data_IF_258247222699
#
_entry.id   IF_258247222699
#
_cell.length_a   1.000
_cell.length_b   1.000
_cell.length_c   1.000
_cell.angle_alpha   90.00
_cell.angle_beta   90.00
_cell.angle_gamma   90.00
#
_symmetry.space_group_name_H-M   'P 1'
#
loop_
_entity.id
_entity.type
_entity.pdbx_description
1 polymer ?
#
# COMPACT_ATOMS: atom_id res chain seq x y z
N UNK A 1 -10.17 1.04 -11.47
CA UNK A 1 -8.61 0.60 -11.16
C UNK A 1 -7.91 1.26 -11.33
N UNK A 2 -7.23 1.94 -10.85
CA UNK A 2 -6.00 2.83 -11.55
C UNK A 2 -4.86 2.03 -12.12
N UNK A 3 -4.32 2.58 -13.16
CA UNK A 3 -3.21 1.89 -13.95
C UNK A 3 -1.70 1.81 -12.61
N UNK A 4 -1.67 2.68 -11.89
CA UNK A 4 -0.80 2.66 -11.04
C UNK A 4 -0.53 1.71 -10.32
N UNK A 5 -1.84 1.69 -9.59
CA UNK A 5 -2.34 0.39 -8.36
C UNK A 5 -2.06 -1.66 -9.48
N UNK A 6 -1.90 -1.15 -10.34
CA UNK A 6 -1.82 -2.10 -12.00
C UNK A 6 -0.48 -2.47 -11.91
N UNK A 7 0.56 -1.22 -11.67
CA UNK A 7 2.31 -1.81 -11.54
C UNK A 7 2.64 -2.26 -10.32
N UNK A 8 2.02 -1.87 -9.18
CA UNK A 8 2.05 -1.94 -7.73
C UNK A 8 1.84 -3.51 -7.83
N UNK A 9 0.76 -3.63 -8.42
CA UNK A 9 0.50 -5.08 -7.97
C UNK A 9 1.24 -6.23 -8.85
N UNK A 10 1.74 -6.01 -10.01
CA UNK A 10 2.92 -6.42 -10.86
C UNK A 10 3.74 -6.96 -10.06
N UNK A 11 4.57 -5.56 -9.48
CA UNK A 11 5.80 -5.79 -8.59
C UNK A 11 5.68 -6.64 -7.79
N UNK A 12 4.05 -6.81 -6.59
CA UNK A 12 3.93 -7.45 -5.76
C UNK A 12 3.96 -8.85 -6.55
N UNK A 13 3.51 -9.68 -7.59
CA UNK A 13 3.29 -10.64 -7.88
C UNK A 13 4.71 -11.09 -8.27
N UNK A 14 5.54 -9.95 -9.13
CA UNK A 14 6.86 -10.67 -9.28
C UNK A 14 7.90 -10.75 -7.89
N UNK A 15 7.12 -10.30 -6.54
CA UNK A 15 8.41 -10.19 -5.49
C UNK A 15 7.14 -11.88 -4.93
N UNK A 16 6.22 -12.50 -5.63
CA UNK A 16 5.77 -13.75 -5.10
C UNK A 16 4.55 -13.40 -4.10
N UNK A 17 4.08 -12.32 -4.30
CA UNK A 17 2.88 -12.63 -3.39
C UNK A 17 1.47 -12.73 -4.14
N UNK A 18 0.24 -13.43 -3.76
CA UNK A 18 -1.17 -13.39 -4.01
C UNK A 18 -1.35 -11.80 -4.24
N UNK A 19 -1.56 -11.28 -5.25
CA UNK A 19 -2.48 -9.69 -5.21
C UNK A 19 -3.93 -9.71 -5.34
N UNK A 20 -5.21 -9.17 -4.26
CA UNK A 20 -6.47 -9.42 -4.22
C UNK A 20 -6.37 -7.37 -4.09
N UNK A 21 -6.97 -7.17 -5.23
CA UNK A 21 -7.56 -5.51 -5.72
C UNK A 21 -8.47 -5.15 -5.60
N UNK A 22 -8.99 -3.97 -4.82
CA UNK A 22 -10.45 -3.38 -3.97
C UNK A 22 -10.93 -4.05 -3.30
N UNK A 23 -10.19 -4.28 -2.43
CA UNK A 23 -10.87 -5.50 -1.31
C UNK A 23 -11.64 -4.73 -0.55
N UNK A 24 -13.24 -4.50 -0.33
CA UNK A 24 -14.04 -3.96 0.25
C UNK A 24 -13.87 -4.87 2.22
N UNK A 25 -13.30 -4.19 3.31
CA UNK A 25 -13.85 -4.56 4.27
C UNK A 25 -15.85 -4.21 4.49
N UNK A 26 -15.94 -5.90 5.30
CA UNK A 26 -17.07 -5.47 5.79
C UNK A 26 -17.75 -5.32 6.93
N UNK A 27 -17.21 -4.20 7.81
CA UNK A 27 -17.64 -3.34 9.24
C UNK A 27 -18.74 -3.26 9.19
N UNK A 28 -19.26 -3.90 10.29
CA UNK A 28 -20.69 -3.94 10.86
C UNK A 28 -21.15 -2.43 11.38
N UNK A 29 -22.52 -2.57 11.61
CA UNK A 29 -23.23 -1.29 12.37
C UNK A 29 -22.54 -0.66 13.35
N UNK A 30 -22.29 -2.01 14.29
CA UNK A 30 -21.55 -1.91 15.65
C UNK A 30 -20.49 -0.90 15.78
N UNK A 31 -19.05 -1.54 14.65
CA UNK A 31 -18.09 -1.32 14.00
C UNK A 31 -18.18 0.24 14.01
N UNK A 32 -18.80 0.80 12.99
CA UNK A 32 -19.36 2.07 12.36
C UNK A 32 -19.08 2.83 13.80
N UNK A 33 -20.37 2.55 14.85
CA UNK A 33 -19.96 3.33 15.79
C UNK A 33 -19.19 3.43 16.98
N UNK A 34 -18.03 2.71 16.48
CA UNK A 34 -16.82 2.90 17.63
C UNK A 34 -15.72 3.39 17.05
N UNK A 35 -15.91 4.00 15.52
CA UNK A 35 -14.95 4.90 14.84
C UNK A 35 -15.89 6.32 14.96
N UNK A 36 -17.09 6.50 15.71
CA UNK A 36 -17.57 7.53 15.46
C UNK A 36 -18.40 8.31 14.31
N UNK A 37 -18.32 7.47 13.45
CA UNK A 37 -19.59 7.37 12.21
C UNK A 37 -20.85 6.69 11.97
N UNK A 38 -21.64 6.92 11.94
CA UNK A 38 -23.32 5.48 11.44
C UNK A 38 -23.18 5.62 10.42
N UNK A 39 -22.40 6.08 9.53
CA UNK A 39 -23.05 6.10 8.24
C UNK A 39 -21.11 6.60 7.43
N UNK A 40 -20.71 5.19 6.94
CA UNK A 40 -19.73 4.99 6.70
C UNK A 40 -19.27 4.46 4.77
N UNK A 41 -18.72 4.96 3.96
CA UNK A 41 -18.93 3.93 3.13
C UNK A 41 -18.13 2.68 3.46
N UNK A 42 -17.94 1.68 2.50
CA UNK A 42 -17.19 0.07 3.28
C UNK A 42 -15.45 0.72 3.12
N UNK A 43 -14.84 1.07 3.89
CA UNK A 43 -13.49 0.80 3.70
C UNK A 43 -13.40 -0.03 2.41
N UNK A 44 -12.24 0.59 1.45
CA UNK A 44 -11.32 -0.37 0.35
C UNK A 44 -10.19 -0.26 0.63
N UNK A 45 -9.53 -1.45 0.82
CA UNK A 45 -8.06 -1.56 0.54
C UNK A 45 -7.37 -2.19 -0.39
N UNK A 46 -6.54 -0.45 -1.11
CA UNK A 46 -6.32 -0.83 -2.66
C UNK A 46 -5.65 -2.18 -3.16
N UNK A 47 -4.58 -2.60 -2.80
CA UNK A 47 -4.10 -3.86 -2.55
C UNK A 47 -3.93 -4.86 -1.19
N UNK A 48 -4.10 -5.77 -1.58
CA UNK A 48 -4.13 -6.98 -0.66
C UNK A 48 -2.45 -8.09 -1.55
N UNK A 49 -2.09 -8.06 -0.72
CA UNK A 49 -0.62 -8.68 -0.77
C UNK A 49 -0.17 -10.14 0.65
N UNK A 50 -0.82 -11.21 -0.35
CA UNK A 50 -0.47 -12.33 0.43
C UNK A 50 0.85 -12.84 0.14
N UNK A 51 1.02 -13.14 1.44
CA UNK A 51 2.22 -14.43 1.09
C UNK A 51 2.63 -15.22 1.68
N UNK A 52 2.36 -16.45 1.46
CA UNK A 52 1.75 -18.03 2.06
C UNK A 52 2.62 -18.72 2.75
N UNK A 53 4.13 -18.11 2.35
CA UNK A 53 5.22 -19.17 3.17
C UNK A 53 5.63 -17.93 4.25
N UNK A 54 5.56 -17.29 4.36
CA UNK A 54 5.82 -16.27 5.55
C UNK A 54 4.40 -15.80 6.28
N UNK A 55 3.08 -16.19 6.08
CA UNK A 55 1.54 -15.94 6.67
C UNK A 55 1.43 -14.83 6.85
N UNK A 56 2.11 -14.31 5.93
CA UNK A 56 1.70 -12.49 6.00
C UNK A 56 1.22 -11.74 5.33
N UNK A 57 0.30 -10.70 5.10
CA UNK A 57 -0.38 -9.93 4.50
C UNK A 57 0.01 -8.64 4.96
N UNK A 58 -0.22 -7.54 3.11
CA UNK A 58 -0.18 -6.73 3.59
C UNK A 58 -1.00 -6.04 2.74
N UNK A 59 -1.68 -4.84 3.85
CA UNK A 59 -2.92 -4.36 3.43
C UNK A 59 -2.43 -2.87 2.44
N UNK A 60 -1.75 -2.56 1.49
CA UNK A 60 -1.50 -1.21 0.49
C UNK A 60 -2.52 -0.41 0.28
N UNK A 61 -2.62 0.70 1.12
CA UNK A 61 -2.72 2.06 0.20
C UNK A 61 -1.95 2.66 -0.72
N UNK A 62 -2.41 2.99 -1.99
CA UNK A 62 -1.76 3.02 -3.22
C UNK A 62 -1.70 5.00 -3.57
N UNK A 63 -0.90 5.22 -3.94
CA UNK A 63 -1.10 7.16 -4.21
C UNK A 63 0.01 6.88 -5.09
N UNK A 64 -0.17 7.39 -6.54
CA UNK A 64 -0.10 7.82 -7.55
C UNK A 64 0.84 9.21 -7.71
N UNK A 65 -0.04 9.83 -7.34
CA UNK A 65 0.09 11.70 -7.22
C UNK A 65 1.29 12.18 -8.06
N UNK A 66 1.49 11.48 -9.58
CA UNK A 66 2.33 11.83 -10.16
C UNK A 66 1.77 13.27 -10.71
N UNK A 67 0.88 13.60 -10.78
CA UNK A 67 0.85 14.78 -11.08
C UNK A 67 0.44 15.91 -10.36
N UNK A 68 0.46 16.03 -8.91
CA UNK A 68 0.43 16.67 -7.70
C UNK A 68 1.33 17.14 -7.26
N UNK A 69 1.67 17.04 -5.80
CA UNK A 69 2.98 17.52 -4.99
C UNK A 69 3.40 16.39 -4.44
N UNK A 70 2.90 15.50 -4.31
CA UNK A 70 3.20 14.26 -4.07
C UNK A 70 2.63 13.61 -2.14
N UNK A 71 3.38 12.52 -1.70
CA UNK A 71 2.67 12.05 -0.11
C UNK A 71 3.82 13.39 0.45
N UNK A 72 3.15 14.01 1.61
CA UNK A 72 3.60 14.71 2.56
C UNK A 72 3.93 13.99 3.99
N UNK A 73 4.97 14.15 4.56
CA UNK A 73 4.80 13.67 5.97
C UNK A 73 4.47 14.12 6.97
N UNK A 74 3.90 15.43 6.83
CA UNK A 74 3.28 15.96 7.63
C UNK A 74 1.83 15.90 7.56
N UNK A 75 1.40 15.49 6.27
CA UNK A 75 0.02 14.89 6.33
C UNK A 75 -0.38 13.30 6.97
N UNK A 76 0.80 12.68 6.88
CA UNK A 76 0.93 11.14 7.50
C UNK A 76 1.12 10.88 9.69
N UNK A 77 1.71 12.39 9.80
CA UNK A 77 1.71 12.64 11.18
C UNK A 77 0.40 13.10 11.59
N UNK A 78 -0.71 13.58 10.95
CA UNK A 78 -1.38 14.30 11.54
C UNK A 78 -2.25 12.83 12.49
N UNK A 79 -2.81 13.06 13.55
CA UNK A 79 -3.46 12.32 14.60
C UNK A 79 -5.22 12.84 14.10
N UNK A 80 -6.07 12.44 14.16
CA UNK A 80 -7.65 12.49 13.41
C UNK A 80 -8.12 11.30 14.84
N UNK A 81 -9.07 12.04 16.13
CA UNK A 81 -9.90 10.95 16.53
C UNK A 81 -11.13 10.24 16.23
N UNK A 82 -11.39 11.48 15.00
CA UNK A 82 -12.79 10.66 13.80
C UNK A 82 -11.74 10.51 12.66
N UNK A 83 -12.37 9.70 11.52
CA UNK A 83 -11.36 9.47 10.26
C UNK A 83 -11.38 10.38 9.36
N UNK A 84 -10.35 10.92 8.67
CA UNK A 84 -10.91 12.06 7.92
C UNK A 84 -9.48 11.81 6.96
N UNK A 85 -9.85 13.09 5.72
CA UNK A 85 -9.02 13.38 4.77
C UNK A 85 -8.43 11.99 4.03
N UNK A 86 -7.11 11.74 3.40
CA UNK A 86 -6.86 10.97 2.43
C UNK A 86 -5.97 9.69 3.02
N UNK A 87 -5.22 9.41 4.20
CA UNK A 87 -4.83 8.71 5.07
C UNK A 87 -5.11 8.10 6.44
N UNK A 88 -6.46 8.12 5.77
CA UNK A 88 -6.82 7.48 7.43
C UNK A 88 -6.77 6.32 7.90
N UNK A 89 -6.15 5.03 7.60
CA UNK A 89 -5.56 3.79 8.27
C UNK A 89 -4.36 4.45 8.60
N UNK A 90 -3.74 5.42 8.31
CA UNK A 90 -2.47 6.37 8.93
C UNK A 90 -2.80 7.22 9.99
N UNK A 91 -3.44 7.98 10.03
CA UNK A 91 -3.88 9.49 10.79
C UNK A 91 -4.87 8.34 11.83
N UNK A 92 -5.66 7.58 11.55
CA UNK A 92 -6.55 7.53 13.15
C UNK A 92 -6.58 6.55 13.79
N UNK A 93 -5.99 6.55 14.48
CA UNK A 93 -5.59 4.63 15.50
C UNK A 93 -6.75 3.91 15.73
N UNK A 94 -7.77 4.78 15.96
CA UNK A 94 -9.26 4.02 16.32
C UNK A 94 -9.73 3.40 14.88
N UNK A 95 -9.89 4.12 13.64
CA UNK A 95 -10.53 3.54 12.73
C UNK A 95 -9.54 2.25 12.41
N UNK A 96 -8.15 2.71 12.02
CA UNK A 96 -7.18 1.90 11.62
C UNK A 96 -7.04 0.47 12.45
N UNK A 97 -7.53 -0.02 13.80
CA UNK A 97 -7.88 -0.84 14.65
C UNK A 97 -8.99 -1.34 14.21
N UNK A 98 -10.23 -0.51 14.34
CA UNK A 98 -11.20 -2.02 13.54
C UNK A 98 -11.28 -1.68 12.54
N UNK A 99 -10.70 -1.19 11.47
CA UNK A 99 -10.52 -2.14 10.08
C UNK A 99 -9.59 -3.20 9.87
N UNK A 100 -8.48 -3.13 10.21
CA UNK A 100 -7.65 -4.15 10.64
C UNK A 100 -8.29 -5.63 10.65
N UNK A 101 -8.66 -4.96 12.03
CA UNK A 101 -9.46 -6.11 12.41
C UNK A 101 -10.76 -6.86 11.93
N UNK A 102 -11.35 -6.08 11.40
CA UNK A 102 -12.54 -6.44 10.52
C UNK A 102 -11.77 -7.34 9.25
N UNK A 103 -10.59 -6.95 8.44
CA UNK A 103 -10.02 -7.58 7.69
C UNK A 103 -9.64 -8.77 7.98
N UNK A 104 -9.00 -8.61 9.04
CA UNK A 104 -8.44 -9.98 9.33
C UNK A 104 -9.37 -11.06 9.26
N UNK A 105 -10.95 -10.65 10.23
CA UNK A 105 -11.62 -11.67 9.96
C UNK A 105 -11.90 -11.86 8.47
N UNK A 106 -12.59 -10.86 8.03
CA UNK A 106 -12.59 -10.84 6.78
C UNK A 106 -12.08 -12.31 5.92
N UNK A 107 -10.30 -11.85 6.37
CA UNK A 107 -9.65 -13.04 4.95
C UNK A 107 -9.65 -14.57 6.13
N UNK A 108 -9.56 -14.39 7.34
CA UNK A 108 -9.89 -16.02 7.84
C UNK A 108 -11.44 -16.66 7.68
N UNK A 109 -12.52 -15.53 7.52
CA UNK A 109 -13.36 -16.33 7.04
C UNK A 109 -13.59 -16.95 5.49
N UNK A 110 -13.08 -16.31 4.67
CA UNK A 110 -13.01 -16.81 3.10
C UNK A 110 -11.49 -17.54 2.99
N UNK A 111 -11.07 -17.58 4.24
CA UNK A 111 -9.68 -19.00 4.05
C UNK A 111 -8.40 -18.06 3.26
N UNK A 112 -8.66 -17.45 3.48
CA UNK A 112 -7.44 -16.34 2.83
C UNK A 112 -6.43 -15.89 3.77
N UNK A 113 -6.81 -16.26 5.25
CA UNK A 113 -5.76 -16.29 6.08
C UNK A 113 -5.77 -17.10 7.54
N UNK A 114 -5.12 -17.46 8.91
CA UNK A 114 -5.81 -17.78 9.86
C UNK A 114 -4.98 -16.73 10.80
N UNK A 115 -5.53 -17.60 12.30
CA UNK A 115 -5.75 -16.80 13.71
C UNK A 115 -4.15 -16.14 13.60
N UNK A 116 -2.37 -16.49 12.81
CA UNK A 116 -1.65 -16.47 13.49
C UNK A 116 -0.75 -15.84 11.73
N UNK A 117 -1.56 -15.23 11.07
CA UNK A 117 -1.13 -14.47 9.78
C UNK A 117 -1.00 -13.33 10.04
N UNK A 118 0.17 -12.74 10.21
CA UNK A 118 0.83 -11.54 10.40
C UNK A 118 0.08 -10.31 9.08
N UNK A 119 -0.45 -9.31 9.75
CA UNK A 119 -1.23 -8.26 8.83
C UNK A 119 -0.25 -6.92 9.23
N UNK A 120 0.18 -6.31 7.61
CA UNK A 120 0.50 -4.86 8.12
C UNK A 120 -0.07 -4.36 7.66
N UNK A 121 0.24 -2.96 7.73
CA UNK A 121 0.10 -1.44 6.54
C UNK A 121 1.12 -1.59 5.56
N UNK A 122 0.87 -1.38 4.66
CA UNK A 122 1.76 -0.33 3.62
C UNK A 122 1.30 0.95 2.48
N UNK A 123 1.91 1.66 2.57
CA UNK A 123 1.84 2.67 1.32
C UNK A 123 3.30 2.31 0.61
N UNK A 124 2.22 2.47 -0.61
CA UNK A 124 2.85 2.60 -2.33
C UNK A 124 2.80 3.98 -2.53
N UNK A 125 3.86 5.10 -2.52
CA UNK A 125 4.00 6.08 -3.18
C UNK A 125 4.42 6.29 -4.65
N UNK A 126 4.12 6.95 -4.98
CA UNK A 126 4.35 7.80 -6.92
C UNK A 126 5.48 8.33 -6.95
N UNK A 127 5.01 9.45 -5.92
CA UNK A 127 5.86 10.58 -5.74
C UNK A 127 5.43 11.09 -4.17
N UNK A 128 6.51 11.75 -3.73
CA UNK A 128 6.67 12.26 -2.42
C UNK A 128 7.11 13.71 -2.73
N UNK A 129 6.67 14.45 -1.73
CA UNK A 129 6.80 16.03 -1.98
C UNK A 129 7.93 16.22 -1.80
N UNK A 130 8.81 17.11 -2.67
CA UNK A 130 10.19 17.55 -2.15
C UNK A 130 10.14 19.17 -1.77
N UNK A 131 11.03 19.28 -0.82
CA UNK A 131 11.59 21.02 -0.48
C UNK A 131 12.49 21.55 -1.28
N UNK A 132 12.40 22.64 -2.13
CA UNK A 132 13.21 23.37 -3.19
C UNK A 132 14.53 23.19 -2.95
N UNK A 133 14.93 23.50 -1.46
CA UNK A 133 16.17 23.56 -0.90
C UNK A 133 16.52 22.15 -0.38
N UNK A 134 16.25 20.87 -0.30
CA UNK A 134 16.90 19.69 0.43
C UNK A 134 17.51 18.54 -0.17
N UNK A 135 18.02 18.11 -0.35
CA UNK A 135 18.50 17.38 -0.95
C UNK A 135 17.67 16.10 -1.21
N UNK A 136 17.75 15.39 -2.44
CA UNK A 136 17.17 14.09 -3.28
C UNK A 136 16.83 13.51 -2.28
N UNK A 137 15.66 12.70 -2.68
CA UNK A 137 15.18 11.85 -1.25
C UNK A 137 15.17 11.91 0.14
N UNK A 138 15.32 13.01 0.35
CA UNK A 138 15.26 13.30 2.09
C UNK A 138 14.11 13.25 2.34
N UNK A 139 12.85 14.02 2.28
CA UNK A 139 11.42 13.47 2.38
C UNK A 139 11.12 11.72 2.17
N UNK A 140 11.57 10.92 1.39
CA UNK A 140 11.32 10.09 1.40
C UNK A 140 11.53 8.82 2.00
N UNK A 141 13.15 9.23 2.72
CA UNK A 141 13.21 8.88 4.08
C UNK A 141 12.97 8.90 4.77
N UNK A 142 12.68 10.32 5.11
CA UNK A 142 12.17 11.10 6.32
C UNK A 142 10.69 10.16 6.86
N UNK A 143 9.95 9.95 5.59
CA UNK A 143 8.53 9.20 5.57
C UNK A 143 8.92 7.78 5.82
N UNK A 144 9.70 6.91 5.02
CA UNK A 144 10.35 5.38 5.46
C UNK A 144 10.43 5.50 7.17
N UNK A 145 11.37 6.30 8.14
CA UNK A 145 11.97 6.30 9.06
C UNK A 145 10.37 6.16 9.70
N UNK A 146 9.45 6.85 9.60
CA UNK A 146 8.39 7.71 10.28
C UNK A 146 7.13 5.98 10.14
N UNK A 147 7.00 5.72 8.89
CA UNK A 147 6.46 4.58 9.01
C UNK A 147 6.91 3.32 9.36
N UNK A 148 8.34 3.08 9.47
CA UNK A 148 8.84 1.73 10.09
C UNK A 148 8.83 1.99 11.56
N UNK A 149 8.99 3.08 12.06
CA UNK A 149 8.64 3.24 13.34
C UNK A 149 7.33 2.83 14.36
N UNK A 150 6.14 2.92 13.04
CA UNK A 150 5.13 2.45 13.39
C UNK A 150 4.56 1.28 12.89
N UNK A 151 5.79 0.48 12.62
CA UNK A 151 5.46 -1.22 11.83
C UNK A 151 5.11 -1.21 10.38
N UNK A 152 4.51 -0.03 9.60
CA UNK A 152 3.83 0.26 8.34
C UNK A 152 4.96 -0.19 7.54
N UNK A 153 4.73 -0.68 5.99
CA UNK A 153 5.90 -1.20 4.65
C UNK A 153 5.64 0.35 4.17
N UNK A 154 6.74 1.23 3.21
CA UNK A 154 6.72 2.12 2.74
C UNK A 154 7.52 1.50 1.47
N UNK A 155 6.55 1.99 0.43
CA UNK A 155 7.17 1.62 -1.01
C UNK A 155 7.64 2.91 -1.47
N UNK A 156 8.99 3.31 -1.49
CA UNK A 156 9.27 4.99 -1.78
C UNK A 156 8.89 5.02 -3.59
N UNK A 157 8.90 6.01 -4.19
CA UNK A 157 9.26 6.36 -5.72
C UNK A 157 10.69 5.63 -5.79
N UNK A 158 11.25 5.90 -4.92
CA UNK A 158 12.93 5.12 -5.35
C UNK A 158 12.56 3.44 -5.62
N UNK A 159 11.78 3.46 -4.04
CA UNK A 159 11.71 1.67 -4.08
C UNK A 159 11.11 1.03 -5.48
N UNK A 160 9.99 1.51 -5.81
CA UNK A 160 9.19 1.07 -7.01
C UNK A 160 10.09 1.49 -8.56
N UNK A 161 10.83 2.48 -8.21
CA UNK A 161 11.75 2.66 -9.79
C UNK A 161 12.79 1.57 -9.69
N UNK A 162 13.51 1.05 -8.28
CA UNK A 162 14.73 -0.41 -8.44
C UNK A 162 13.83 -1.52 -9.35
N UNK A 163 12.26 -1.72 -8.09
CA UNK A 163 11.37 -2.70 -8.92
C UNK A 163 11.21 -3.12 -10.19
N UNK A 164 10.32 -1.76 -10.72
CA UNK A 164 10.33 -1.50 -12.31
C UNK A 164 11.52 -2.00 -13.10
N UNK A 165 12.97 -1.68 -12.61
CA UNK A 165 13.94 -1.93 -13.40
C UNK A 165 14.29 -3.60 -13.34
N UNK A 166 13.84 -4.11 -12.19
CA UNK A 166 13.88 -5.61 -11.58
C UNK A 166 12.92 -6.49 -13.05
N UNK A 167 11.79 -6.10 -13.08
CA UNK A 167 11.13 -6.34 -14.14
C UNK A 167 11.54 -6.57 -15.47
N UNK A 168 12.49 -6.32 -16.15
CA UNK A 168 13.55 -6.21 -17.02
C UNK A 168 14.34 -8.04 -17.26
N UNK A 169 14.58 -8.10 -15.86
CA UNK A 169 15.18 -9.54 -15.66
C UNK A 169 14.22 -10.57 -15.57
N UNK A 170 12.82 -10.17 -14.96
CA UNK A 170 11.55 -11.26 -15.07
C UNK A 170 11.61 -12.31 -16.62
N UNK A 171 11.33 -13.35 -16.43
CA UNK A 171 10.38 -14.09 -17.81
C UNK A 171 9.52 -13.06 -18.52
N UNK A 172 9.59 -13.31 -19.62
CA UNK A 172 8.84 -12.71 -20.52
C UNK A 172 6.95 -12.90 -20.32
N UNK A 173 6.08 -11.91 -20.11
CA UNK A 173 4.50 -12.25 -19.48
C UNK A 173 3.84 -11.19 -20.36
N UNK A 174 2.71 -11.28 -21.00
CA UNK A 174 2.36 -10.72 -21.63
C UNK A 174 1.76 -9.26 -20.45
N UNK A 175 2.49 -8.97 -19.49
CA UNK A 175 2.06 -7.67 -18.85
C UNK A 175 2.73 -6.18 -19.41
N UNK A 176 1.82 -5.05 -19.24
CA UNK A 176 2.04 -4.12 -19.65
C UNK A 176 3.38 -3.53 -19.04
N UNK A 177 3.56 -3.87 -17.38
CA UNK A 177 4.77 -3.66 -16.52
C UNK A 177 6.17 -3.71 -17.07
N UNK A 178 5.67 -5.38 -17.31
CA UNK A 178 7.21 -6.06 -17.70
C UNK A 178 7.59 -5.64 -19.04
N UNK A 179 6.51 -5.56 -20.05
CA UNK A 179 7.11 -5.05 -21.14
C UNK A 179 7.42 -4.22 -21.40
N UNK A 180 6.83 -3.18 -20.39
CA UNK A 180 7.85 -1.81 -20.71
C UNK A 180 9.13 -1.81 -19.60
N UNK A 181 9.66 -2.75 -18.54
CA UNK A 181 10.32 -2.38 -18.21
C UNK A 181 11.49 -3.02 -19.50
N UNK A 182 11.09 -4.19 -19.72
CA UNK A 182 12.01 -4.77 -21.31
C UNK A 182 12.67 -3.50 -21.69
N UNK A 183 11.27 -2.94 -22.56
CA UNK A 183 11.97 -1.75 -23.09
C UNK A 183 12.79 -0.97 -22.98
N UNK A 184 12.81 -0.11 -21.51
CA UNK A 184 13.62 0.42 -21.23
C UNK A 184 14.78 0.13 -20.36
N UNK A 185 15.14 -1.43 -20.34
CA UNK A 185 16.27 -1.59 -19.45
C UNK A 185 16.77 -3.12 -20.47
N UNK A 186 17.01 -2.98 -22.07
CA UNK A 186 17.21 -3.77 -22.63
C UNK A 186 18.38 -4.87 -22.30
N UNK A 187 19.74 -3.91 -21.75
CA UNK A 187 20.33 -4.60 -21.35
C UNK A 187 20.44 -5.52 -20.23
N UNK A 188 19.26 -5.54 -19.35
CA UNK A 188 18.97 -6.32 -18.44
C UNK A 188 18.22 -7.66 -18.48
N UNK A 189 17.59 -7.77 -20.08
CA UNK A 189 16.62 -8.70 -20.60
C UNK A 189 17.50 -9.82 -20.81
N UNK A 190 16.73 -11.07 -20.25
CA UNK A 190 17.86 -12.12 -20.34
C UNK A 190 17.06 -12.77 -21.74
#
# INVERSE_FOLDING_TARGET
>A
MDHFESIIATLLEAEHYWVRRSFKVAVTKEEKHQVGKHSIPRPEIDLLALHFSRNEVIAFEVKSFLNSPGVRLADLQKEHEVQEGRYKLFTSQSYRKVVLARLKQDLIDHGMANSDTKLILGLAAGKVYQKKKEPPMTQSKLIKEFLEKNNFVFWSPEDIKQRVKALAEHPYENDPAIITAKILFPELTK
#
